data_IF_014243265508
#
_entry.id   IF_014243265508
#
_cell.length_a   1.000
_cell.length_b   1.000
_cell.length_c   1.000
_cell.angle_alpha   90.00
_cell.angle_beta   90.00
_cell.angle_gamma   90.00
#
_symmetry.space_group_name_H-M   'P 1'
#
loop_
_entity.id
_entity.type
_entity.pdbx_description
1 polymer ?
#
# COMPACT_ATOMS: atom_id res chain seq x y z
N UNK A 1 10.57 -1.59 9.67
CA UNK A 1 9.79 -1.95 10.83
C UNK A 1 10.02 -3.71 9.96
N UNK A 2 11.04 -4.41 11.01
CA UNK A 2 10.94 -5.98 10.60
C UNK A 2 10.31 -7.31 11.66
N UNK A 3 9.25 -7.51 11.09
CA UNK A 3 8.21 -8.34 11.92
C UNK A 3 8.68 -9.93 10.90
N UNK A 4 8.56 -11.02 11.81
CA UNK A 4 9.06 -12.00 11.19
C UNK A 4 7.77 -13.36 11.02
N UNK A 5 7.64 -13.80 10.65
CA UNK A 5 6.32 -14.77 10.32
C UNK A 5 6.46 -15.63 11.53
N UNK A 6 4.86 -15.67 11.89
CA UNK A 6 5.01 -16.51 13.11
C UNK A 6 4.91 -15.38 14.40
N UNK A 7 5.20 -14.26 14.06
CA UNK A 7 5.58 -13.40 15.32
C UNK A 7 3.89 -12.69 15.05
N UNK A 8 3.41 -11.97 16.25
CA UNK A 8 2.61 -11.26 16.03
C UNK A 8 2.90 -9.72 15.87
N UNK A 9 1.60 -9.09 14.53
CA UNK A 9 1.97 -7.51 14.55
C UNK A 9 1.70 -6.88 15.20
N UNK A 10 2.70 -5.70 15.71
CA UNK A 10 2.90 -4.62 16.83
C UNK A 10 1.86 -4.04 17.28
N UNK A 11 1.25 -3.74 16.05
CA UNK A 11 -0.48 -2.82 15.89
C UNK A 11 -1.50 -3.83 15.82
N UNK A 12 -2.24 -3.74 16.84
CA UNK A 12 -3.73 -4.43 17.05
C UNK A 12 -4.22 -3.95 15.75
N UNK A 13 -4.46 -4.46 14.86
CA UNK A 13 -5.31 -4.73 14.08
C UNK A 13 -6.98 -5.26 14.10
N UNK A 14 -7.81 -4.83 14.77
CA UNK A 14 -9.12 -5.05 15.21
C UNK A 14 -9.96 -5.52 14.10
N UNK A 15 -10.56 -4.58 12.71
CA UNK A 15 -10.88 -5.70 11.62
C UNK A 15 -10.13 -6.14 10.35
N UNK A 16 -10.89 -6.78 10.18
CA UNK A 16 -10.15 -7.47 8.67
C UNK A 16 -10.43 -6.29 7.71
N UNK A 17 -8.92 -6.48 6.34
CA UNK A 17 -9.72 -5.44 5.41
C UNK A 17 -7.83 -5.26 5.28
N UNK A 18 -7.84 -3.54 4.88
CA UNK A 18 -6.40 -3.25 4.51
C UNK A 18 -5.90 -2.32 5.45
N UNK A 19 -4.61 -1.98 5.86
CA UNK A 19 -3.93 -1.03 6.69
C UNK A 19 -2.57 -0.89 5.55
N UNK A 20 -1.92 0.87 5.61
CA UNK A 20 -1.13 0.89 5.17
C UNK A 20 -0.23 1.90 5.93
N UNK A 21 0.77 2.67 6.25
CA UNK A 21 1.54 3.63 6.74
C UNK A 21 3.16 3.22 6.05
N UNK A 22 3.92 4.64 6.31
CA UNK A 22 4.84 4.96 6.00
C UNK A 22 6.21 4.76 7.24
N UNK A 23 6.68 3.60 7.60
CA UNK A 23 7.41 3.62 8.82
C UNK A 23 8.80 3.10 8.47
N UNK A 24 9.87 3.35 9.22
CA UNK A 24 11.34 3.62 8.66
C UNK A 24 12.09 3.57 7.63
N UNK A 25 10.93 4.65 6.62
CA UNK A 25 11.84 4.74 5.41
C UNK A 25 10.73 3.80 4.29
N UNK A 26 9.64 2.93 4.44
CA UNK A 26 9.32 2.01 3.95
C UNK A 26 7.70 2.24 4.17
N UNK A 27 7.28 1.89 2.53
CA UNK A 27 5.45 1.81 2.59
C UNK A 27 5.74 -0.01 3.37
N UNK A 28 4.51 0.06 4.45
CA UNK A 28 4.04 -0.70 4.70
C UNK A 28 2.89 -1.41 4.79
N UNK A 29 2.29 -2.27 3.94
CA UNK A 29 1.43 -2.85 3.70
C UNK A 29 0.70 -4.20 4.16
N UNK A 30 -0.25 -3.97 5.02
CA UNK A 30 -1.36 -5.35 5.90
C UNK A 30 -2.88 -5.81 5.29
N UNK A 31 -2.96 -7.04 5.47
CA UNK A 31 -4.16 -7.89 4.63
C UNK A 31 -4.10 -8.61 6.05
N UNK A 32 -5.82 -7.81 6.42
CA UNK A 32 -5.99 -8.73 7.79
C UNK A 32 -6.91 -9.54 7.36
N UNK A 33 -7.62 -11.06 7.01
CA UNK A 33 -8.37 -11.92 7.16
C UNK A 33 -8.31 -13.05 7.84
N UNK A 34 -9.28 -13.37 8.38
CA UNK A 34 -9.90 -14.41 9.25
C UNK A 34 -8.79 -16.00 9.56
N UNK A 35 -8.34 -16.24 8.30
CA UNK A 35 -7.25 -17.01 7.63
C UNK A 35 -6.92 -17.03 6.45
N UNK A 36 -5.06 -17.14 6.47
CA UNK A 36 -4.21 -17.66 5.08
C UNK A 36 -4.42 -19.06 5.25
N UNK A 37 -4.29 -19.59 3.71
CA UNK A 37 -4.18 -20.63 3.67
C UNK A 37 -2.77 -21.18 2.93
N UNK A 38 -2.00 -22.67 3.69
CA UNK A 38 -0.50 -22.52 3.20
C UNK A 38 -0.69 -22.02 1.27
N UNK A 39 -1.46 -22.18 0.67
CA UNK A 39 -1.27 -22.19 -0.79
C UNK A 39 -1.12 -19.99 -1.09
N UNK A 40 -2.17 -19.76 -0.48
CA UNK A 40 -1.82 -18.23 -0.47
C UNK A 40 -0.26 -17.46 0.21
N UNK A 41 -0.46 -18.26 1.46
CA UNK A 41 0.87 -17.90 2.12
C UNK A 41 2.29 -18.63 1.11
N UNK A 42 1.96 -19.76 0.33
CA UNK A 42 3.51 -19.87 -0.57
C UNK A 42 3.57 -18.96 -1.90
N UNK A 43 1.99 -18.19 -2.46
CA UNK A 43 1.83 -17.47 -3.45
C UNK A 43 2.85 -16.47 -3.12
N UNK A 44 2.60 -15.73 -1.60
CA UNK A 44 3.62 -14.52 -1.87
C UNK A 44 5.04 -14.30 -1.08
N UNK A 45 5.64 -15.92 -2.08
CA UNK A 45 7.19 -15.88 -2.21
C UNK A 45 7.48 -16.43 -3.52
N UNK A 46 6.11 -16.77 -4.47
CA UNK A 46 6.89 -17.02 -5.76
C UNK A 46 6.33 -16.45 -7.05
N UNK A 47 4.93 -15.53 -6.93
CA UNK A 47 3.85 -15.36 -7.65
C UNK A 47 4.46 -13.90 -7.80
N UNK A 48 3.83 -13.53 -9.08
CA UNK A 48 3.71 -12.02 -8.89
C UNK A 48 3.04 -11.07 -8.49
N UNK A 49 3.75 -10.06 -7.89
CA UNK A 49 2.90 -9.20 -7.29
C UNK A 49 3.04 -7.91 -7.67
N UNK A 50 1.92 -7.52 -8.29
CA UNK A 50 1.87 -6.04 -8.91
C UNK A 50 0.84 -5.06 -8.01
N UNK A 51 2.12 -3.80 -8.00
CA UNK A 51 1.19 -2.66 -7.46
C UNK A 51 0.99 -1.47 -8.39
N UNK A 52 0.09 -0.94 -8.26
CA UNK A 52 -0.45 0.04 -9.12
C UNK A 52 -0.58 1.32 -8.41
N UNK A 53 -0.20 2.30 -8.92
CA UNK A 53 -0.47 3.73 -7.78
C UNK A 53 -1.17 4.60 -8.33
N UNK A 54 -2.42 5.48 -7.90
CA UNK A 54 -3.81 6.41 -8.56
C UNK A 54 -3.43 7.10 -8.00
N UNK A 55 -3.51 8.29 -8.50
CA UNK A 55 -3.64 9.53 -7.97
C UNK A 55 -5.28 10.21 -8.75
N UNK A 56 -6.05 10.27 -7.70
CA UNK A 56 -7.48 10.69 -8.43
C UNK A 56 -8.35 11.43 -7.24
N UNK A 57 -8.94 12.72 -7.72
CA UNK A 57 -9.59 13.48 -6.05
C UNK A 57 -8.68 14.06 -5.37
N UNK A 58 -7.31 14.06 -5.32
CA UNK A 58 -6.50 14.17 -4.18
C UNK A 58 -6.14 12.78 -3.34
N UNK A 59 -7.15 11.85 -3.70
CA UNK A 59 -6.52 10.79 -3.34
C UNK A 59 -5.30 10.24 -3.51
N UNK A 60 -4.23 9.70 -2.99
CA UNK A 60 -3.59 8.61 -3.27
C UNK A 60 -4.04 7.53 -3.10
N UNK A 61 -4.37 6.46 -3.94
CA UNK A 61 -4.31 4.23 -3.48
C UNK A 61 -3.43 4.14 -4.11
N UNK A 62 -2.85 3.21 -3.50
CA UNK A 62 -2.01 2.14 -3.96
C UNK A 62 -3.15 0.61 -3.75
N UNK A 63 -2.94 0.16 -5.40
CA UNK A 63 -3.61 -0.90 -5.69
C UNK A 63 -2.44 -2.19 -5.89
N UNK A 64 -3.03 -2.96 -4.76
CA UNK A 64 -1.43 -4.27 -5.09
C UNK A 64 -2.44 -6.05 -5.23
N UNK A 65 -1.95 -6.29 -6.48
CA UNK A 65 -2.27 -7.54 -6.68
C UNK A 65 -1.24 -8.64 -6.61
N UNK A 66 -1.68 -9.70 -5.44
CA UNK A 66 -0.67 -11.22 -5.17
C UNK A 66 -1.63 -12.19 -6.22
N UNK A 67 -1.58 -12.52 -7.50
CA UNK A 67 -1.39 -13.67 -8.17
C UNK A 67 -1.63 -15.11 -7.37
N UNK A 68 -2.63 -15.32 -7.18
CA UNK A 68 -3.53 -16.76 -6.68
C UNK A 68 -3.53 -16.55 -5.05
N UNK A 69 -3.57 -15.70 -4.57
CA UNK A 69 -3.84 -14.91 -3.17
C UNK A 69 -4.45 -14.06 -2.83
N UNK A 70 -4.44 -12.86 -3.22
CA UNK A 70 -5.42 -11.50 -3.25
C UNK A 70 -5.51 -11.12 -4.39
N UNK A 71 -6.77 -10.76 -4.71
CA UNK A 71 -6.87 -9.76 -5.80
C UNK A 71 -6.34 -8.76 -5.89
N UNK A 72 -7.27 -7.89 -6.40
CA UNK A 72 -7.19 -6.30 -6.57
C UNK A 72 -7.33 -5.35 -5.14
N UNK A 73 -6.47 -5.31 -3.92
CA UNK A 73 -7.17 -4.81 -2.56
C UNK A 73 -6.30 -3.64 -2.87
N UNK A 74 -7.27 -2.63 -2.47
CA UNK A 74 -6.98 -0.81 -2.42
C UNK A 74 -6.44 -0.42 -1.29
N UNK A 75 -5.60 0.48 -0.90
CA UNK A 75 -5.18 1.00 0.25
C UNK A 75 -4.78 2.38 -0.20
N UNK A 76 -5.66 3.54 0.94
CA UNK A 76 -5.43 4.46 0.95
C UNK A 76 -4.73 5.09 1.95
N UNK A 77 -3.99 6.03 1.24
CA UNK A 77 -2.81 7.18 1.92
C UNK A 77 -3.20 8.25 1.43
N UNK A 78 -3.22 8.71 2.96
CA UNK A 78 -3.62 10.66 3.05
C UNK A 78 -1.82 10.66 3.88
N UNK A 79 -1.07 11.83 3.51
CA UNK A 79 -0.18 12.09 4.22
C UNK A 79 -0.69 13.33 4.96
N UNK A 80 -2.29 13.79 5.24
CA UNK A 80 -2.28 14.57 6.60
C UNK A 80 -2.81 13.27 7.96
N UNK A 81 -2.76 12.34 7.34
CA UNK A 81 -3.07 11.75 8.71
C UNK A 81 -1.98 11.61 9.57
N UNK A 82 -0.89 11.88 9.82
CA UNK A 82 0.44 11.66 10.37
C UNK A 82 1.33 12.50 10.11
N UNK A 83 2.37 13.55 11.04
CA UNK A 83 3.53 14.10 10.51
C UNK A 83 4.38 12.98 10.49
N UNK A 84 4.82 12.78 8.65
CA UNK A 84 5.52 12.12 8.02
C UNK A 84 6.91 12.85 7.75
N UNK A 85 7.88 12.22 7.68
CA UNK A 85 9.15 12.79 7.49
C UNK A 85 9.29 13.47 6.40
N UNK A 86 10.48 14.40 6.43
CA UNK A 86 10.62 14.75 4.76
C UNK A 86 11.22 14.16 3.88
N UNK A 87 11.80 12.84 3.86
CA UNK A 87 12.23 12.08 3.36
C UNK A 87 11.01 10.76 2.24
N UNK A 88 9.84 11.19 3.01
CA UNK A 88 8.37 10.60 1.84
C UNK A 88 8.21 11.58 0.67
N UNK A 89 9.03 12.63 0.91
CA UNK A 89 9.37 13.53 -0.51
C UNK A 89 10.17 13.87 -0.81
N UNK A 90 11.05 12.60 -1.04
CA UNK A 90 12.10 13.20 -1.52
C UNK A 90 11.97 12.36 -3.09
N UNK A 91 13.43 12.97 -3.41
CA UNK A 91 13.72 12.40 -5.40
C UNK A 91 14.52 11.21 -4.90
N UNK A 92 14.95 10.25 -6.16
CA UNK A 92 15.24 9.06 -6.02
C UNK A 92 16.42 9.43 -6.93
N UNK A 93 17.28 8.75 -7.07
CA UNK A 93 18.28 9.19 -8.35
C UNK A 93 19.45 7.63 -8.29
N UNK A 94 19.73 7.36 -9.00
CA UNK A 94 20.94 6.13 -9.56
C UNK A 94 20.15 4.79 -9.17
N UNK A 95 19.08 4.91 -9.57
CA UNK A 95 18.01 3.41 -9.44
C UNK A 95 17.45 2.84 -8.38
N UNK A 96 17.85 3.89 -7.23
CA UNK A 96 17.49 3.70 -6.06
C UNK A 96 15.67 4.04 -5.98
N UNK A 97 15.05 3.39 -4.75
CA UNK A 97 13.64 3.48 -4.67
C UNK A 97 12.61 3.45 -2.88
N UNK A 98 11.76 3.58 -2.74
CA UNK A 98 11.32 3.18 -1.83
C UNK A 98 11.09 2.04 -1.26
N UNK A 99 11.56 1.26 -0.16
CA UNK A 99 11.15 0.38 0.07
C UNK A 99 9.83 -0.52 0.47
N UNK A 100 9.05 -1.55 0.05
CA UNK A 100 7.89 -1.89 0.37
C UNK A 100 8.19 -3.01 1.21
N UNK A 101 6.99 -2.94 1.72
CA UNK A 101 6.67 -4.75 2.53
C UNK A 101 5.66 -4.87 2.72
N UNK A 102 4.66 -5.90 2.45
CA UNK A 102 3.78 -6.53 2.33
C UNK A 102 3.60 -7.64 3.37
N UNK A 103 2.91 -7.65 4.15
CA UNK A 103 2.43 -8.68 5.41
C UNK A 103 0.90 -8.74 5.22
N UNK A 104 0.78 -10.22 5.19
CA UNK A 104 -0.52 -10.92 5.25
C UNK A 104 -0.30 -11.65 6.59
N UNK A 105 -1.42 -11.10 7.46
CA UNK A 105 -2.01 -11.25 8.65
C UNK A 105 -3.52 -12.10 8.82
N UNK A 106 -3.43 -12.94 10.19
CA UNK A 106 -4.89 -13.41 10.49
C UNK A 106 -5.11 -13.36 11.53
N UNK A 107 -6.52 -13.56 12.17
CA UNK A 107 -7.32 -12.89 12.97
C UNK A 107 -6.94 -12.31 14.78
N UNK A 108 -5.78 -13.68 14.57
CA UNK A 108 -5.42 -12.87 15.80
C UNK A 108 -3.86 -11.79 15.88
N UNK A 109 -3.66 -11.73 14.56
CA UNK A 109 -2.26 -10.49 14.30
C UNK A 109 -1.11 -10.99 14.11
N UNK A 110 -1.43 -12.65 14.02
CA UNK A 110 -0.38 -13.34 13.77
C UNK A 110 0.48 -13.18 12.31
N UNK A 111 1.54 -12.89 11.94
CA UNK A 111 2.08 -12.68 10.56
C UNK A 111 1.91 -14.26 9.93
N UNK A 112 1.30 -14.44 8.74
CA UNK A 112 1.11 -15.54 8.41
C UNK A 112 2.46 -16.03 7.18
N UNK A 113 2.09 -14.24 5.99
CA UNK A 113 3.34 -14.70 5.17
C UNK A 113 3.81 -12.78 4.84
N UNK A 114 5.26 -12.56 4.50
CA UNK A 114 5.62 -10.91 4.28
C UNK A 114 6.29 -11.48 3.11
N UNK A 115 6.36 -10.05 2.25
CA UNK A 115 7.44 -9.73 1.09
C UNK A 115 7.37 -8.92 0.88
N UNK A 116 8.71 -8.34 0.83
CA UNK A 116 10.07 -6.85 0.94
C UNK A 116 10.57 -7.22 -0.64
N UNK A 117 9.87 -5.89 -1.02
CA UNK A 117 10.39 -5.42 -2.43
C UNK A 117 11.01 -4.05 -2.46
N UNK A 118 11.55 -3.82 -3.52
CA UNK A 118 12.05 -2.14 -4.11
C UNK A 118 11.49 -1.55 -4.78
N UNK A 119 10.75 -0.44 -4.95
CA UNK A 119 10.36 0.12 -5.83
C UNK A 119 11.66 0.74 -6.82
N UNK A 120 11.43 1.00 -8.29
CA UNK A 120 11.99 1.06 -9.50
C UNK A 120 12.40 2.56 -8.83
N UNK A 121 12.96 3.83 -9.04
CA UNK A 121 13.81 4.84 -9.18
C UNK A 121 12.03 5.93 -10.11
N UNK A 122 11.46 5.37 -10.73
CA UNK A 122 10.45 5.73 -11.99
C UNK A 122 9.09 6.20 -11.11
N UNK A 123 8.96 4.77 -10.70
CA UNK A 123 7.67 4.82 -9.56
C UNK A 123 7.41 5.40 -8.20
N UNK A 124 9.05 5.54 -7.65
CA UNK A 124 9.22 5.91 -6.40
C UNK A 124 9.32 7.63 -6.52
N UNK A 125 9.49 8.04 -7.54
CA UNK A 125 9.50 9.33 -7.65
C UNK A 125 8.28 9.71 -8.05
N UNK A 126 7.45 9.17 -9.30
CA UNK A 126 5.66 9.35 -9.46
C UNK A 126 4.78 9.41 -7.89
N UNK A 127 5.32 8.40 -6.95
CA UNK A 127 4.51 8.60 -5.46
C UNK A 127 5.30 9.53 -4.86
N UNK A 128 6.18 10.15 -4.66
CA UNK A 128 6.62 10.99 -4.33
C UNK A 128 6.66 12.19 -4.59
N UNK A 129 6.20 12.42 -5.66
CA UNK A 129 5.97 14.12 -6.49
C UNK A 129 3.78 14.11 -6.21
N UNK A 130 3.26 13.06 -6.39
CA UNK A 130 1.57 12.91 -5.72
C UNK A 130 1.70 13.57 -4.21
N UNK A 131 2.17 12.57 -3.59
CA UNK A 131 2.09 12.51 -2.17
C UNK A 131 2.81 14.20 -1.67
N UNK A 132 3.73 14.54 -2.25
CA UNK A 132 4.32 16.01 -2.11
C UNK A 132 3.14 17.36 -2.68
N UNK A 133 2.64 16.62 -3.61
CA UNK A 133 1.55 17.46 -4.14
C UNK A 133 0.14 17.72 -2.74
N UNK A 134 -0.25 16.32 -2.34
CA UNK A 134 -1.24 15.72 -1.59
C UNK A 134 -1.08 16.98 -0.49
N UNK A 135 0.34 17.16 -0.05
CA UNK A 135 0.84 17.84 1.16
C UNK A 135 0.50 18.84 1.30
N UNK A 136 0.91 20.10 0.55
CA UNK A 136 0.84 21.11 -0.28
C UNK A 136 -0.85 22.06 -0.03
N UNK A 137 -1.82 20.97 -0.38
CA UNK A 137 -3.16 21.01 -0.96
C UNK A 137 -3.95 21.46 0.31
N UNK A 138 -4.80 22.47 0.30
CA UNK A 138 -5.39 22.90 1.49
C UNK A 138 -6.10 21.36 1.60
N UNK A 139 -6.26 21.03 3.01
CA UNK A 139 -6.72 19.91 3.70
C UNK A 139 -7.99 20.41 4.94
N UNK A 140 -9.42 19.33 4.23
CA UNK A 140 -10.53 19.22 5.37
C UNK A 140 -11.10 18.11 5.30
N UNK A 141 -10.68 17.82 6.23
CA UNK A 141 -11.23 15.96 6.16
C UNK A 141 -12.67 15.41 6.01
N UNK A 142 -13.53 16.47 5.86
CA UNK A 142 -14.74 16.00 5.50
C UNK A 142 -14.95 16.28 3.76
N UNK A 143 -14.08 16.83 3.41
CA UNK A 143 -14.28 16.75 2.01
C UNK A 143 -12.90 15.71 1.20
N UNK A 144 -12.22 15.25 2.30
CA UNK A 144 -11.58 13.90 1.92
C UNK A 144 -12.49 12.75 1.89
N UNK A 145 -13.03 12.97 3.15
CA UNK A 145 -14.34 11.60 3.53
C UNK A 145 -15.58 11.45 2.31
N UNK A 146 -15.17 12.52 1.71
CA UNK A 146 -16.66 12.75 0.69
C UNK A 146 -15.92 12.12 -0.50
N UNK A 147 -15.00 12.72 -0.68
CA UNK A 147 -14.33 12.35 -2.37
C UNK A 147 -13.93 11.13 -2.02
N UNK A 148 -13.34 10.34 -0.97
CA UNK A 148 -13.10 8.74 -0.58
C UNK A 148 -14.29 7.80 -1.25
N UNK A 149 -15.50 8.02 -0.50
CA UNK A 149 -16.73 7.51 -0.35
C UNK A 149 -17.27 7.89 -2.02
N UNK A 150 -16.65 9.02 -2.71
CA UNK A 150 -17.03 9.23 -4.49
C UNK A 150 -16.52 8.14 -5.27
N UNK A 151 -15.30 8.21 -4.48
CA UNK A 151 -14.49 7.34 -5.54
C UNK A 151 -14.64 5.83 -5.25
N UNK A 152 -14.94 4.93 -3.83
CA UNK A 152 -15.20 4.05 -3.62
C UNK A 152 -16.62 3.45 -4.11
N UNK A 153 -17.46 5.04 -4.21
CA UNK A 153 -18.82 4.19 -4.91
C UNK A 153 -18.87 4.43 -6.54
N UNK A 154 -17.82 4.57 -7.09
CA UNK A 154 -17.79 4.82 -8.47
C UNK A 154 -17.33 3.99 -8.97
N UNK A 155 -16.00 3.53 -8.52
CA UNK A 155 -14.98 2.49 -9.02
C UNK A 155 -14.48 1.54 -8.26
N UNK A 156 -14.89 -0.28 -8.30
CA UNK A 156 -14.04 -1.19 -7.64
C UNK A 156 -12.40 -1.55 -7.85
N UNK A 157 -12.06 -1.43 -7.36
CA UNK A 157 -9.99 -1.65 -7.18
C UNK A 157 -9.48 -2.00 -8.55
N UNK A 158 -10.32 -3.31 -9.39
CA UNK A 158 -9.62 -3.44 -10.59
C UNK A 158 -9.99 -2.79 -11.27
N UNK A 159 -11.02 -1.89 -11.40
CA UNK A 159 -11.46 -0.88 -12.53
C UNK A 159 -10.35 0.23 -12.48
N UNK A 160 -9.67 0.62 -11.12
CA UNK A 160 -9.00 1.54 -11.25
C UNK A 160 -7.12 1.69 -11.68
N UNK A 161 -7.38 -0.03 -11.60
CA UNK A 161 -5.91 0.05 -12.37
C UNK A 161 -6.15 0.91 -13.89
N UNK A 162 -6.74 0.59 -14.27
CA UNK A 162 -6.52 1.35 -15.98
C UNK A 162 -6.59 3.01 -15.66
N UNK A 163 -6.20 3.83 -14.44
CA UNK A 163 -6.14 4.72 -14.06
C UNK A 163 -4.90 4.84 -13.62
N UNK A 164 -4.02 4.06 -12.97
CA UNK A 164 -3.04 4.01 -12.63
C UNK A 164 -1.87 4.80 -13.23
N UNK A 165 -1.08 5.99 -12.49
CA UNK A 165 -0.18 6.69 -12.92
C UNK A 165 1.46 5.72 -13.04
N UNK A 166 1.23 4.67 -12.60
CA UNK A 166 2.77 3.40 -12.75
C UNK A 166 1.89 2.30 -12.36
N UNK A 167 2.52 1.08 -12.81
CA UNK A 167 2.83 0.06 -12.69
C UNK A 167 4.13 -0.80 -12.57
N UNK A 168 4.07 -1.04 -11.41
CA UNK A 168 5.28 -2.40 -11.14
C UNK A 168 5.15 -3.97 -10.76
N UNK A 169 5.69 -4.80 -11.48
CA UNK A 169 5.49 -6.09 -11.03
C UNK A 169 6.65 -6.80 -11.10
N UNK A 170 6.52 -7.50 -9.71
CA UNK A 170 7.59 -7.86 -8.51
C UNK A 170 7.50 -9.73 -9.15
N UNK A 171 8.62 -9.95 -9.32
CA UNK A 171 9.07 -11.76 -9.65
C UNK A 171 9.32 -12.07 -8.34
#
# INVERSE_FOLDING_TARGET
MNIEIGEVFPSAIEEEGTVMDFVDDEFVFVIKDEVWTDEECQAMKHNPLTLDFVYKYDIAVFLLTLEDAVDTSDFIFNVHDNEYPERLYRSFENGDGYGMTLYLINSMNTVCAKRRVRLSQGMSNTISQYLAKQKQAPFMEEEFLCNLQGLQSAWEPFEMQKMALGSETFK
#
